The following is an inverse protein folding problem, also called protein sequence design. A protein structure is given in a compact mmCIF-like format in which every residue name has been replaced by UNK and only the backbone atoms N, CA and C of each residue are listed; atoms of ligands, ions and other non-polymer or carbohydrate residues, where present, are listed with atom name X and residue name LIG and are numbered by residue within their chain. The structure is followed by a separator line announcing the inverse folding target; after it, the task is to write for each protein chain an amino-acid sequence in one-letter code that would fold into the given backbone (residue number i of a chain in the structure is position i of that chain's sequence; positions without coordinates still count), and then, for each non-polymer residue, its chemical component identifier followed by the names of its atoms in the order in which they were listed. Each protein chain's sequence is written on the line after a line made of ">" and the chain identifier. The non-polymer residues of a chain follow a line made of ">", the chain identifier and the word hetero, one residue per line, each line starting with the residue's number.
data_IF_839745246367
#
_entry.id   IF_839745246367
#
_cell.length_a   1.000
_cell.length_b   1.000
_cell.length_c   1.000
_cell.angle_alpha   90.00
_cell.angle_beta   90.00
_cell.angle_gamma   90.00
#
_symmetry.space_group_name_H-M   'P 1'
#
loop_
_entity.id
_entity.type
_entity.pdbx_description
1 polymer ?
#
# COMPACT_ATOMS: atom_id res chain seq x y z
N UNK A 1 -3.37 29.78 14.89
CA UNK A 1 -4.39 30.08 13.81
C UNK A 1 -3.83 29.71 12.08
N UNK A 2 -2.73 29.76 12.09
CA UNK A 2 -1.98 29.09 10.65
C UNK A 2 -2.04 27.84 10.77
N UNK A 3 -2.16 26.62 12.31
CA UNK A 3 -1.58 25.38 12.18
C UNK A 3 -3.27 24.72 12.08
N UNK A 4 -4.20 25.82 12.71
CA UNK A 4 -6.06 25.03 12.55
C UNK A 4 -6.16 25.13 11.40
N UNK A 5 -6.10 26.06 10.92
CA UNK A 5 -6.25 26.38 9.10
C UNK A 5 -5.51 25.20 7.84
N UNK A 6 -4.67 24.86 8.39
CA UNK A 6 -3.93 23.70 7.64
C UNK A 6 -4.68 22.13 7.98
N UNK A 7 -5.19 21.96 9.04
CA UNK A 7 -5.78 20.31 9.84
C UNK A 7 -7.15 20.30 9.23
N UNK A 8 -7.86 21.90 9.40
CA UNK A 8 -9.43 21.95 8.68
C UNK A 8 -8.86 21.73 7.35
N UNK A 9 -8.28 22.86 6.38
CA UNK A 9 -8.49 22.19 4.58
C UNK A 9 -7.75 20.91 4.32
N UNK A 10 -6.83 19.88 5.24
CA UNK A 10 -6.53 18.63 4.85
C UNK A 10 -7.64 17.85 5.27
N UNK A 11 -8.20 17.91 6.26
CA UNK A 11 -9.82 17.30 6.51
C UNK A 11 -10.64 17.44 5.16
N UNK A 12 -11.09 19.24 5.05
CA UNK A 12 -12.28 18.75 4.40
C UNK A 12 -12.08 18.62 2.63
N UNK A 13 -10.45 18.58 2.55
CA UNK A 13 -10.16 18.00 1.09
C UNK A 13 -9.98 17.09 1.06
N UNK A 14 -9.17 16.10 1.28
CA UNK A 14 -8.26 14.87 1.59
C UNK A 14 -9.12 13.67 2.39
N UNK A 15 -9.27 13.94 3.60
CA UNK A 15 -10.48 13.08 4.81
C UNK A 15 -11.43 12.59 4.16
N UNK A 16 -12.17 13.98 4.51
CA UNK A 16 -13.63 14.03 4.32
C UNK A 16 -14.23 14.17 2.76
N UNK A 17 -13.75 14.11 1.97
CA UNK A 17 -13.90 14.49 0.45
C UNK A 17 -14.12 13.31 -0.07
N UNK A 18 -15.58 13.50 -0.44
CA UNK A 18 -16.46 12.81 -1.54
C UNK A 18 -16.02 12.62 -3.07
N UNK A 19 -14.74 13.24 -3.64
CA UNK A 19 -14.59 13.12 -4.92
C UNK A 19 -13.21 12.80 -4.95
N UNK A 20 -12.47 12.49 -3.80
CA UNK A 20 -11.20 11.96 -3.59
C UNK A 20 -11.13 11.52 -1.91
N UNK A 21 -11.38 10.39 -2.12
CA UNK A 21 -11.92 9.41 -1.21
C UNK A 21 -10.37 8.88 -0.59
N UNK A 22 -10.11 8.57 0.80
CA UNK A 22 -8.38 7.91 0.99
C UNK A 22 -8.40 6.89 0.64
N UNK A 23 -8.87 5.89 0.03
CA UNK A 23 -8.91 4.72 -0.68
C UNK A 23 -8.42 5.12 -2.21
N UNK A 24 -8.83 6.11 -2.59
CA UNK A 24 -8.62 6.49 -3.99
C UNK A 24 -6.85 6.70 -4.40
N UNK A 25 -6.35 7.28 -2.85
CA UNK A 25 -5.24 8.17 -3.32
C UNK A 25 -4.37 7.81 -2.16
N UNK A 26 -4.58 6.58 -1.27
CA UNK A 26 -3.76 6.32 -0.33
C UNK A 26 -3.90 4.68 -0.31
N UNK A 27 -3.38 4.24 0.81
CA UNK A 27 -3.43 2.90 0.72
C UNK A 27 -4.21 2.54 2.46
N UNK A 28 -5.37 3.17 2.03
CA UNK A 28 -6.62 3.36 3.08
C UNK A 28 -6.72 1.47 3.42
N UNK A 29 -6.80 1.58 4.45
CA UNK A 29 -7.16 -0.11 5.26
C UNK A 29 -6.56 -1.27 4.15
N UNK A 30 -5.67 -0.89 3.52
CA UNK A 30 -4.61 -1.79 3.19
C UNK A 30 -3.80 -2.48 3.62
N UNK A 31 -3.04 -3.43 3.59
CA UNK A 31 -1.73 -4.10 4.14
C UNK A 31 -0.32 -4.20 3.47
N UNK A 32 -0.93 -3.54 1.97
CA UNK A 32 0.11 -3.78 0.49
C UNK A 32 0.45 -2.41 0.63
N UNK A 33 1.68 -1.61 1.41
CA UNK A 33 2.08 -0.54 1.07
C UNK A 33 3.58 -0.33 0.30
N UNK A 34 3.80 -1.33 -0.64
CA UNK A 34 4.94 -0.97 -1.32
C UNK A 34 4.59 -1.56 -2.85
N UNK A 35 5.00 -1.04 -3.94
CA UNK A 35 5.21 -1.27 -5.23
C UNK A 35 6.51 -2.59 -5.56
N UNK A 36 6.69 -2.91 -3.95
CA UNK A 36 8.06 -4.43 -3.97
C UNK A 36 7.53 -5.19 -4.91
N UNK A 37 5.99 -5.76 -4.98
CA UNK A 37 5.73 -6.91 -5.83
C UNK A 37 6.05 -6.47 -7.07
N UNK A 38 5.31 -5.60 -7.56
CA UNK A 38 5.62 -5.06 -8.71
C UNK A 38 7.42 -4.74 -9.42
N UNK A 39 8.32 -4.15 -8.46
CA UNK A 39 9.35 -3.71 -8.82
C UNK A 39 10.15 -5.30 -8.83
N UNK A 40 9.90 -6.30 -7.29
CA UNK A 40 10.20 -7.74 -7.81
C UNK A 40 9.70 -8.30 -9.10
N UNK A 41 9.00 -8.31 -9.30
CA UNK A 41 8.45 -8.51 -10.46
C UNK A 41 9.39 -8.39 -11.71
N UNK A 42 9.19 -6.99 -11.84
CA UNK A 42 10.10 -6.10 -12.58
C UNK A 42 11.59 -6.77 -12.96
N UNK A 43 11.86 -6.89 -11.88
CA UNK A 43 13.28 -7.30 -11.66
C UNK A 43 13.54 -8.67 -11.83
N UNK A 44 12.89 -9.24 -11.90
CA UNK A 44 12.86 -11.01 -11.88
C UNK A 44 12.76 -11.03 -13.40
N UNK A 45 12.00 -9.97 -14.09
CA UNK A 45 12.03 -10.00 -15.29
C UNK A 45 12.91 -9.96 -16.57
N UNK A 46 13.29 -8.34 -15.99
CA UNK A 46 14.66 -8.27 -16.17
C UNK A 46 16.17 -8.78 -16.38
N UNK A 47 16.03 -9.99 -14.91
CA UNK A 47 17.14 -10.76 -15.10
C UNK A 47 17.07 -11.63 -15.82
N UNK A 48 16.20 -11.77 -16.45
CA UNK A 48 15.66 -13.48 -17.23
C UNK A 48 16.13 -12.96 -18.63
N UNK A 49 15.53 -11.28 -18.63
CA UNK A 49 16.03 -11.09 -20.41
C UNK A 49 17.23 -10.35 -20.51
N UNK A 50 18.59 -10.66 -19.87
CA UNK A 50 19.63 -10.21 -20.05
C UNK A 50 19.96 -8.65 -20.75
N UNK A 51 19.15 -8.40 -20.03
CA UNK A 51 19.30 -6.19 -19.85
C UNK A 51 19.52 -5.68 -20.98
N UNK A 52 18.59 -4.69 -21.04
CA UNK A 52 18.08 -3.66 -22.40
C UNK A 52 17.73 -3.89 -23.57
N UNK A 53 17.75 -4.96 -24.11
CA UNK A 53 18.11 -5.71 -25.38
C UNK A 53 16.50 -6.67 -25.13
N UNK A 54 15.64 -6.85 -24.90
CA UNK A 54 14.78 -7.85 -24.54
C UNK A 54 13.73 -7.87 -25.85
N UNK A 55 14.31 -8.73 -26.90
CA UNK A 55 13.48 -8.70 -27.82
C UNK A 55 12.27 -9.32 -27.55
N UNK A 56 11.36 -9.55 -28.41
CA UNK A 56 9.93 -10.06 -28.39
C UNK A 56 9.92 -11.24 -28.56
N UNK A 57 10.69 -12.15 -28.98
CA UNK A 57 10.83 -13.16 -29.28
C UNK A 57 11.63 -14.14 -27.78
N UNK A 58 12.11 -12.99 -27.01
CA UNK A 58 12.51 -13.31 -25.94
C UNK A 58 11.30 -12.99 -25.03
N UNK A 59 10.84 -11.97 -24.49
CA UNK A 59 9.97 -11.21 -23.90
C UNK A 59 8.52 -12.16 -23.55
N UNK A 60 7.86 -12.80 -25.24
CA UNK A 60 6.73 -13.15 -24.80
C UNK A 60 7.26 -15.00 -24.00
N UNK A 61 8.03 -15.92 -24.67
CA UNK A 61 8.00 -17.02 -23.22
C UNK A 61 8.08 -16.78 -22.03
N UNK A 62 9.08 -15.75 -21.49
CA UNK A 62 9.12 -14.99 -20.45
C UNK A 62 7.70 -14.56 -19.67
N UNK A 63 7.06 -13.96 -20.64
CA UNK A 63 6.00 -13.40 -19.93
C UNK A 63 4.62 -14.74 -19.50
N UNK A 64 4.83 -15.54 -21.02
CA UNK A 64 3.85 -17.17 -20.72
C UNK A 64 4.35 -17.69 -19.54
N UNK A 65 5.95 -17.57 -18.63
CA UNK A 65 6.10 -18.68 -18.11
C UNK A 65 5.85 -18.02 -16.37
N UNK A 66 5.92 -16.51 -16.55
CA UNK A 66 5.57 -15.74 -15.14
C UNK A 66 3.84 -15.93 -15.18
N UNK A 67 3.07 -15.93 -15.88
CA UNK A 67 1.84 -16.00 -16.19
C UNK A 67 1.20 -17.54 -15.48
N UNK A 68 2.12 -18.52 -15.69
CA UNK A 68 1.79 -19.82 -15.54
C UNK A 68 2.11 -20.05 -13.88
N UNK A 69 2.43 -18.85 -12.88
CA UNK A 69 2.53 -18.93 -11.61
C UNK A 69 1.14 -17.93 -10.98
N UNK A 70 0.31 -17.48 -11.74
CA UNK A 70 -0.44 -16.98 -10.93
C UNK A 70 -1.49 -17.50 -10.56
N UNK A 71 -2.21 -18.68 -11.11
CA UNK A 71 -3.33 -19.32 -10.18
C UNK A 71 -2.57 -19.72 -8.75
N UNK A 72 -1.45 -20.14 -8.60
CA UNK A 72 -0.96 -20.37 -7.50
C UNK A 72 -0.86 -19.06 -6.59
N UNK A 73 -0.30 -17.87 -7.32
CA UNK A 73 -0.64 -16.34 -6.21
C UNK A 73 -1.99 -16.25 -6.02
N UNK A 74 -2.98 -16.44 -7.03
CA UNK A 74 -4.80 -16.03 -6.61
C UNK A 74 -4.45 -16.87 -5.56
N UNK A 75 -4.47 -18.39 -5.49
CA UNK A 75 -4.68 -19.32 -4.17
C UNK A 75 -4.33 -18.85 -2.97
N UNK A 76 -2.87 -18.67 -3.11
CA UNK A 76 -2.01 -17.99 -1.82
C UNK A 76 -2.87 -16.62 -0.95
N UNK A 77 -3.48 -15.71 -1.90
CA UNK A 77 -3.77 -14.44 -1.71
C UNK A 77 -5.73 -14.74 -1.08
N UNK A 78 -5.77 -15.64 -1.79
CA UNK A 78 -7.60 -16.23 -1.11
C UNK A 78 -6.92 -16.90 0.07
N UNK A 79 -6.19 -17.76 0.48
CA UNK A 79 -5.94 -18.52 1.71
C UNK A 79 -5.51 -17.90 2.66
N UNK A 80 -5.33 -16.46 2.20
CA UNK A 80 -4.66 -15.63 3.43
C UNK A 80 -3.17 -15.81 3.56
N UNK A 81 -2.72 -16.65 2.92
CA UNK A 81 -1.11 -17.60 3.36
C UNK A 81 -0.30 -16.74 1.94
N UNK A 82 0.03 -15.64 1.66
CA UNK A 82 0.90 -15.17 0.86
C UNK A 82 1.89 -14.70 1.97
N UNK A 83 2.99 -13.73 1.28
CA UNK A 83 3.86 -13.64 1.57
C UNK A 83 3.94 -13.12 3.14
N UNK A 84 5.00 -14.16 4.04
CA UNK A 84 4.88 -14.01 5.38
C UNK A 84 5.56 -12.20 5.76
N UNK A 85 4.56 -11.73 6.54
CA UNK A 85 5.22 -10.10 6.89
C UNK A 85 6.05 -9.79 8.43
N UNK A 86 7.00 -9.21 8.32
CA UNK A 86 7.80 -9.06 9.40
C UNK A 86 6.39 -8.31 10.21
N UNK A 87 6.95 -9.02 11.69
CA UNK A 87 5.60 -8.22 12.73
C UNK A 87 5.81 -6.79 12.60
N UNK A 88 6.93 -6.19 12.67
CA UNK A 88 7.43 -4.31 12.81
C UNK A 88 5.59 -4.18 11.68
N UNK A 89 6.31 -4.56 10.64
CA UNK A 89 4.91 -4.09 9.62
C UNK A 89 3.02 -4.75 9.84
N UNK A 90 3.30 -5.74 10.25
CA UNK A 90 1.78 -5.98 10.84
C UNK A 90 1.32 -5.32 12.38
N UNK A 91 2.37 -4.96 12.93
CA UNK A 91 2.10 -4.31 13.85
C UNK A 91 1.78 -2.48 13.88
N UNK A 92 2.57 -2.46 12.88
CA UNK A 92 2.50 -0.54 12.18
C UNK A 92 0.66 -0.73 11.44
N UNK A 93 0.41 -1.92 11.18
CA UNK A 93 -0.71 -2.12 10.30
C UNK A 93 -1.99 -2.43 11.45
N UNK A 94 -1.72 -2.65 12.44
CA UNK A 94 -2.91 -2.80 13.26
C UNK A 94 -2.84 -1.56 13.84
N UNK A 95 -2.10 -0.81 14.07
CA UNK A 95 -1.86 0.59 14.99
C UNK A 95 -2.41 1.95 14.02
N UNK A 96 -1.98 1.71 12.82
CA UNK A 96 -3.08 2.36 11.82
C UNK A 96 -3.98 2.15 11.62
N UNK A 97 -4.61 0.96 11.56
CA UNK A 97 -5.86 0.31 11.51
C UNK A 97 -6.63 1.21 12.53
N UNK A 98 -6.68 1.08 13.62
CA UNK A 98 -7.02 1.57 15.14
C UNK A 98 -7.30 2.86 14.89
N UNK A 99 -5.83 3.73 14.31
CA UNK A 99 -6.62 5.24 14.11
C UNK A 99 -7.14 5.63 12.97
N UNK A 100 -7.42 4.94 12.07
CA UNK A 100 -8.60 5.15 10.98
C UNK A 100 -9.90 4.92 11.88
N UNK A 101 -9.95 3.81 12.39
CA UNK A 101 -10.87 3.51 13.73
C UNK A 101 -11.38 4.56 14.32
N UNK A 102 -10.72 4.93 14.99
CA UNK A 102 -10.83 6.34 15.97
C UNK A 102 -11.28 7.19 15.26
N UNK A 103 -10.53 7.84 14.30
CA UNK A 103 -10.90 8.58 13.29
C UNK A 103 -12.28 8.96 12.81
N UNK A 104 -12.68 7.44 12.16
CA UNK A 104 -13.72 7.85 11.34
C UNK A 104 -15.21 7.54 12.46
N UNK A 105 -15.09 7.14 13.70
CA UNK A 105 -16.06 6.88 15.18
C UNK A 105 -15.81 8.55 15.30
N UNK A 106 -14.95 9.26 15.18
CA UNK A 106 -15.10 11.19 15.50
C UNK A 106 -14.27 11.23 16.86
N UNK A 107 -13.35 10.20 17.55
CA UNK A 107 -12.84 9.90 18.41
C UNK A 107 -11.40 10.59 18.45
N UNK A 108 -10.65 10.98 17.15
CA UNK A 108 -10.05 11.79 17.34
C UNK A 108 -10.27 13.26 16.71
N UNK A 109 -9.83 14.20 16.91
CA UNK A 109 -9.13 15.37 15.73
C UNK A 109 -8.70 14.74 14.66
N UNK A 110 -8.71 15.77 13.79
CA UNK A 110 -7.61 15.42 12.40
C UNK A 110 -5.94 15.68 12.90
N UNK A 111 -5.98 17.03 13.73
CA UNK A 111 -4.27 16.52 14.42
C UNK A 111 -3.91 15.77 15.04
N UNK A 112 -4.81 15.61 16.02
CA UNK A 112 -3.85 14.49 16.71
C UNK A 112 -3.85 13.03 15.92
N UNK A 113 -5.36 13.00 15.01
CA UNK A 113 -4.73 11.31 13.71
C UNK A 113 -3.95 11.68 13.12
N UNK A 114 -3.22 12.95 12.80
CA UNK A 114 -2.02 12.83 11.66
C UNK A 114 -0.88 12.90 12.90
N UNK A 115 -0.91 13.59 14.00
CA UNK A 115 0.12 13.49 15.33
C UNK A 115 0.65 11.59 15.28
N UNK A 116 -0.10 11.47 15.60
CA UNK A 116 0.05 10.05 16.12
C UNK A 116 0.41 8.77 14.48
N UNK A 117 -0.19 9.00 13.56
CA UNK A 117 0.53 8.57 12.45
C UNK A 117 1.59 9.29 12.11
N UNK A 118 2.10 10.20 12.38
CA UNK A 118 3.46 10.87 12.27
C UNK A 118 4.45 9.89 13.07
N UNK A 119 4.08 10.12 14.63
CA UNK A 119 4.82 9.26 15.07
C UNK A 119 4.78 7.56 15.30
N UNK A 120 4.52 6.94 14.53
CA UNK A 120 3.74 5.35 14.54
C UNK A 120 4.99 5.06 12.96
N UNK A 121 5.48 6.45 12.59
CA UNK A 121 6.34 6.44 11.11
C UNK A 121 7.82 6.27 11.51
N UNK A 122 7.85 7.14 12.64
CA UNK A 122 9.17 7.66 12.94
C UNK A 122 10.05 6.73 13.65
N UNK A 123 10.19 5.39 13.24
CA UNK A 123 11.44 4.18 13.18
C UNK A 123 12.33 4.32 12.32
#
# INVERSE_FOLDING_TARGET
>A
METEAVFSYIQSTWLDSSIWAPEEWSVYRQTVRTNNDTEGWHRRLSLKAADHKCSFYVLVPLLRREAEYLPVQAQLVREGTGRVRRNVYVNLDEQLGQLWEEYDHRELTTEDFLTKIGETYAF
#
